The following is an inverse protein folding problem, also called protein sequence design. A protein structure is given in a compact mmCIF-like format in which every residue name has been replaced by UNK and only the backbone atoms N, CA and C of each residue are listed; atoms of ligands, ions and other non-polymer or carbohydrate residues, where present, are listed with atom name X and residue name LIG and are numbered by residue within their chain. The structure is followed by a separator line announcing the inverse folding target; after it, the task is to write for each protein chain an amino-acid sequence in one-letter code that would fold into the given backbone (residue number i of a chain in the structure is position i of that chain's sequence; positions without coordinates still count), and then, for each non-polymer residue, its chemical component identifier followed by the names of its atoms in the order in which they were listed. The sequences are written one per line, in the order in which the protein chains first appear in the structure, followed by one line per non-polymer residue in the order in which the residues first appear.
data_IF_150042981052
#
_entry.id   IF_150042981052
#
_cell.length_a   1.000
_cell.length_b   1.000
_cell.length_c   1.000
_cell.angle_alpha   90.00
_cell.angle_beta   90.00
_cell.angle_gamma   90.00
#
_symmetry.space_group_name_H-M   'P 1'
#
loop_
_entity.id
_entity.type
_entity.pdbx_description
1 polymer ?
#
# COMPACT_ATOMS: atom_id res chain seq x y z
N UNK A 1 -3.67 -0.06 -19.93
CA UNK A 1 -2.39 -0.45 -18.99
C UNK A 1 -1.73 0.98 -18.74
N UNK A 2 -1.88 1.32 -17.38
CA UNK A 2 -1.14 2.36 -16.76
C UNK A 2 -0.17 1.75 -15.79
N UNK A 3 0.92 0.73 -16.26
CA UNK A 3 1.89 0.31 -15.75
C UNK A 3 3.20 1.08 -16.31
N UNK A 4 3.10 2.49 -15.71
CA UNK A 4 4.48 3.18 -16.20
C UNK A 4 5.32 3.41 -15.63
N UNK A 5 6.38 1.85 -16.08
CA UNK A 5 7.42 1.56 -15.30
C UNK A 5 8.44 2.71 -14.48
N UNK A 6 8.59 2.97 -13.66
CA UNK A 6 10.08 3.56 -13.06
C UNK A 6 10.70 3.28 -13.01
N UNK A 7 11.96 3.20 -13.77
CA UNK A 7 12.98 2.60 -13.84
C UNK A 7 13.82 3.06 -12.79
N UNK A 8 13.55 3.27 -11.59
CA UNK A 8 14.18 3.34 -10.55
C UNK A 8 15.57 1.94 -10.20
N UNK A 9 16.82 2.78 -9.94
CA UNK A 9 18.00 1.85 -10.07
C UNK A 9 17.71 1.11 -9.15
N UNK A 10 18.49 -0.52 -9.25
CA UNK A 10 18.28 -1.69 -8.47
C UNK A 10 19.45 -0.94 -7.18
N UNK A 11 18.51 -1.01 -5.80
CA UNK A 11 19.05 -0.59 -4.40
C UNK A 11 19.83 -1.87 -3.96
N UNK A 12 21.45 -1.06 -4.40
CA UNK A 12 22.08 -2.58 -4.38
C UNK A 12 22.59 -2.71 -2.76
N UNK A 13 21.40 -2.70 -1.94
CA UNK A 13 21.81 -2.42 -0.69
C UNK A 13 21.18 -3.93 0.01
N UNK A 14 22.01 -4.55 1.28
CA UNK A 14 21.45 -5.94 1.92
C UNK A 14 19.61 -5.63 2.02
N UNK A 15 19.42 -7.07 1.85
CA UNK A 15 17.55 -6.57 2.12
C UNK A 15 17.64 -6.42 3.73
N UNK A 16 16.53 -5.92 3.79
CA UNK A 16 16.20 -5.15 5.22
C UNK A 16 15.62 -6.53 6.00
N UNK A 17 15.98 -6.28 7.37
CA UNK A 17 15.23 -7.45 8.39
C UNK A 17 13.96 -6.69 8.28
N UNK A 18 12.49 -8.24 9.30
CA UNK A 18 11.44 -7.43 9.33
C UNK A 18 11.45 -6.39 10.56
N UNK A 19 12.62 -6.38 11.82
CA UNK A 19 13.18 -5.54 12.28
C UNK A 19 13.24 -4.54 11.89
N UNK A 20 14.29 -4.42 11.56
CA UNK A 20 14.82 -3.00 10.90
C UNK A 20 13.51 -2.02 10.16
N UNK A 21 12.62 -3.18 9.09
CA UNK A 21 11.88 -2.44 8.64
C UNK A 21 10.46 -2.04 9.26
N UNK A 22 9.92 -2.68 10.28
CA UNK A 22 9.18 -2.09 11.39
C UNK A 22 10.01 -1.03 12.31
N UNK A 23 10.88 -1.22 12.71
CA UNK A 23 11.10 0.39 13.57
C UNK A 23 11.46 1.27 12.58
N UNK A 24 11.77 1.35 11.20
CA UNK A 24 11.75 2.43 10.05
C UNK A 24 10.65 2.86 10.13
N UNK A 25 9.06 2.01 9.97
CA UNK A 25 7.79 2.57 9.97
C UNK A 25 7.51 3.08 11.32
N UNK A 26 7.62 2.56 12.18
CA UNK A 26 6.98 3.53 13.81
C UNK A 26 7.66 4.38 14.08
N UNK A 27 9.01 4.91 13.32
CA UNK A 27 9.84 5.87 13.35
C UNK A 27 9.06 7.30 12.49
N UNK A 28 8.65 6.50 11.21
CA UNK A 28 7.63 7.45 10.37
C UNK A 28 6.41 7.59 11.35
N UNK A 29 6.01 6.96 11.82
CA UNK A 29 4.46 7.46 12.45
C UNK A 29 4.64 8.02 13.23
N UNK A 30 5.35 8.00 14.36
CA UNK A 30 5.90 8.96 15.29
C UNK A 30 6.33 10.54 15.27
N UNK A 31 6.93 10.60 14.19
CA UNK A 31 7.28 11.12 13.35
C UNK A 31 6.30 12.41 12.50
N UNK A 32 5.48 11.70 11.98
CA UNK A 32 4.64 12.71 11.42
C UNK A 32 3.27 12.38 11.67
N UNK A 33 2.84 12.11 13.51
CA UNK A 33 2.03 12.22 14.47
C UNK A 33 0.96 11.35 14.29
N UNK A 34 1.42 10.49 13.42
CA UNK A 34 0.31 9.26 12.85
C UNK A 34 0.46 8.27 14.83
N UNK A 35 -0.30 8.46 15.37
CA UNK A 35 -0.20 7.80 16.87
C UNK A 35 -1.31 7.40 17.63
N UNK A 36 -2.52 7.03 16.35
CA UNK A 36 -3.52 5.82 16.61
C UNK A 36 -3.07 5.00 15.14
N UNK A 37 -2.18 4.79 14.85
CA UNK A 37 -2.41 3.93 13.57
C UNK A 37 -0.64 2.93 13.96
N UNK A 38 -0.83 1.60 13.92
CA UNK A 38 0.57 0.57 14.28
C UNK A 38 0.89 0.35 12.88
N UNK A 39 2.22 -0.39 13.24
CA UNK A 39 2.95 -1.75 11.96
C UNK A 39 2.01 -2.32 11.85
N UNK A 40 1.21 -2.75 10.93
CA UNK A 40 0.86 -4.69 10.76
C UNK A 40 1.32 -5.60 10.13
N UNK A 41 0.95 -5.82 8.82
CA UNK A 41 2.36 -6.69 7.83
C UNK A 41 3.59 -5.93 7.42
N UNK A 42 4.12 -7.15 7.79
CA UNK A 42 5.74 -6.49 7.20
C UNK A 42 5.88 -7.32 5.76
N UNK A 43 6.76 -7.00 4.63
CA UNK A 43 6.87 -8.04 3.37
C UNK A 43 8.15 -7.64 3.26
N UNK A 44 9.43 -8.75 3.28
CA UNK A 44 10.70 -8.31 2.62
C UNK A 44 10.55 -8.81 1.55
N UNK A 45 11.19 -7.50 0.45
CA UNK A 45 11.50 -7.70 -1.10
C UNK A 45 13.19 -7.40 -1.22
N UNK A 46 13.84 -7.94 -2.92
CA UNK A 46 15.01 -8.06 -2.98
C UNK A 46 15.14 -6.10 -3.32
N UNK A 47 14.89 -5.46 -3.58
CA UNK A 47 14.73 -4.17 -3.99
C UNK A 47 14.11 -2.95 -2.54
N UNK A 48 13.49 -3.71 -2.09
CA UNK A 48 13.30 -2.88 -0.53
C UNK A 48 12.11 -3.60 0.60
N UNK A 49 11.65 -3.21 1.61
CA UNK A 49 10.76 -3.78 2.23
C UNK A 49 9.42 -2.94 2.00
N UNK A 50 8.14 -4.01 2.29
CA UNK A 50 6.60 -3.03 2.35
C UNK A 50 6.58 -3.33 3.14
N UNK A 51 5.43 -2.74 3.95
CA UNK A 51 4.92 -2.35 5.38
C UNK A 51 3.42 -1.82 5.30
N UNK A 52 2.45 -2.49 5.35
CA UNK A 52 0.83 -2.25 6.12
C UNK A 52 1.13 -1.20 7.28
N UNK A 53 0.52 -0.17 7.26
CA UNK A 53 -0.46 0.38 8.26
C UNK A 53 -1.31 0.34 8.53
N UNK A 54 -1.92 -0.16 9.74
CA UNK A 54 -3.30 -0.43 9.99
C UNK A 54 -3.65 0.60 11.33
N UNK A 55 -5.02 0.94 11.36
CA UNK A 55 -6.04 1.78 11.98
C UNK A 55 -6.33 0.39 12.71
N UNK A 56 -6.16 0.40 13.81
CA UNK A 56 -6.73 -0.92 15.10
C UNK A 56 -8.05 -0.16 15.45
N UNK A 57 -8.55 1.01 15.54
CA UNK A 57 -10.12 2.00 15.67
C UNK A 57 -11.16 0.83 14.42
N UNK A 58 -10.32 0.61 13.54
CA UNK A 58 -11.71 0.09 12.07
C UNK A 58 -11.23 -1.15 11.81
N UNK A 59 -10.19 -2.12 12.43
CA UNK A 59 -9.03 -2.98 11.90
C UNK A 59 -9.24 -3.18 10.55
N UNK A 60 -8.58 -2.09 9.67
CA UNK A 60 -8.14 -2.16 8.44
C UNK A 60 -6.88 -1.33 8.31
N UNK A 61 -6.53 -1.74 7.28
CA UNK A 61 -5.18 -1.12 6.21
C UNK A 61 -5.60 0.40 6.31
N UNK A 62 -4.58 1.66 6.97
CA UNK A 62 -4.64 2.87 6.50
C UNK A 62 -4.05 3.18 5.63
N UNK A 63 -2.94 2.72 5.12
CA UNK A 63 -2.34 2.79 4.01
C UNK A 63 -1.22 2.05 3.73
N UNK A 64 0.03 1.78 2.78
CA UNK A 64 1.09 1.20 2.45
C UNK A 64 2.04 1.95 2.41
N UNK A 65 3.59 1.80 2.90
CA UNK A 65 4.80 2.25 2.21
C UNK A 65 5.82 1.24 2.13
N UNK A 66 6.85 1.85 1.44
CA UNK A 66 7.93 1.38 0.95
C UNK A 66 9.28 1.99 2.36
N UNK A 67 9.87 1.00 2.56
CA UNK A 67 11.40 1.37 3.21
C UNK A 67 12.55 0.72 2.21
N UNK A 68 13.28 2.07 1.73
CA UNK A 68 14.25 2.01 1.31
C UNK A 68 15.72 1.37 2.01
N UNK A 69 16.45 -0.11 1.70
CA UNK A 69 17.19 -0.47 2.17
C UNK A 69 18.55 0.00 2.98
N UNK A 70 18.80 1.13 1.99
CA UNK A 70 19.34 1.51 2.38
C UNK A 70 19.87 2.63 3.28
N UNK A 71 18.68 3.73 3.10
CA UNK A 71 18.82 4.69 3.92
C UNK A 71 17.56 4.66 4.58
N UNK A 72 16.77 3.80 4.93
CA UNK A 72 15.88 3.30 5.86
C UNK A 72 14.71 4.33 5.35
N UNK A 73 14.73 5.28 4.33
CA UNK A 73 13.88 6.17 4.69
C UNK A 73 12.65 5.58 4.02
N UNK A 74 11.38 5.97 4.65
CA UNK A 74 9.82 5.40 4.35
C UNK A 74 8.89 6.58 3.71
N UNK A 75 8.36 6.18 2.38
CA UNK A 75 7.38 6.31 2.01
C UNK A 75 5.90 5.77 1.42
N UNK A 76 4.99 5.95 1.16
CA UNK A 76 3.76 5.76 0.40
C UNK A 76 4.43 4.72 -0.65
N UNK A 77 3.82 3.89 -0.72
CA UNK A 77 3.70 2.45 -2.19
C UNK A 77 3.40 3.41 -3.39
N UNK A 78 3.83 3.30 -4.46
CA UNK A 78 4.32 3.72 -5.65
C UNK A 78 2.49 3.09 -6.17
N UNK A 79 1.59 3.97 -6.46
CA UNK A 79 0.32 4.17 -7.02
C UNK A 79 -0.55 3.88 -6.04
N UNK A 80 -1.75 2.93 -6.02
CA UNK A 80 -2.85 2.90 -4.71
C UNK A 80 -2.60 3.67 -3.90
N UNK A 81 -1.92 3.62 -3.38
CA UNK A 81 -1.12 4.04 -1.85
C UNK A 81 -1.59 5.86 -1.95
N UNK A 82 -0.49 6.59 -3.10
CA UNK A 82 -0.41 7.41 -3.40
C UNK A 82 -1.88 8.34 -3.97
N UNK A 83 -2.35 7.62 -4.80
CA UNK A 83 -3.61 8.04 -5.87
C UNK A 83 -4.64 7.27 -6.13
N UNK A 84 -5.28 6.55 -4.90
CA UNK A 84 -6.72 5.46 -4.82
C UNK A 84 -6.99 5.68 -3.55
N UNK A 85 -5.82 6.16 -2.53
CA UNK A 85 -6.45 6.08 -1.37
C UNK A 85 -7.13 7.34 -0.82
N UNK A 86 -8.10 7.61 -0.32
CA UNK A 86 -9.02 8.72 -0.24
C UNK A 86 -8.63 9.75 1.00
N UNK A 87 -8.11 8.68 2.21
CA UNK A 87 -7.89 9.40 3.45
C UNK A 87 -6.27 9.99 3.79
N UNK A 88 -5.47 8.75 3.39
CA UNK A 88 -3.99 9.58 3.71
C UNK A 88 -3.08 9.70 1.95
N UNK A 89 -3.76 9.58 0.76
CA UNK A 89 -2.91 9.21 -0.25
C UNK A 89 -3.21 11.27 -0.60
N UNK A 90 -2.39 11.28 -1.71
CA UNK A 90 -2.53 12.54 -2.43
C UNK A 90 -3.56 13.63 -2.29
N UNK A 91 -4.81 12.80 -2.18
CA UNK A 91 -6.39 13.71 -1.91
C UNK A 91 -7.15 13.63 -1.01
N UNK A 92 -6.08 13.01 0.37
CA UNK A 92 -6.59 12.57 1.41
C UNK A 92 -6.77 13.78 2.71
N UNK A 93 -7.40 14.00 2.70
CA UNK A 93 -7.39 15.21 4.21
C UNK A 93 -6.61 14.87 5.50
N UNK A 94 -6.31 13.77 5.22
CA UNK A 94 -5.72 13.04 6.71
C UNK A 94 -3.69 12.71 5.92
N UNK A 95 -3.51 13.64 5.00
CA UNK A 95 -1.95 13.80 4.70
C UNK A 95 -0.79 14.24 5.03
N UNK A 96 -0.34 13.57 6.03
CA UNK A 96 1.08 14.23 6.44
C UNK A 96 1.87 13.77 5.70
N UNK A 97 3.13 14.41 5.78
CA UNK A 97 4.48 14.41 5.21
C UNK A 97 4.46 14.94 3.85
N UNK A 98 5.39 13.95 2.75
CA UNK A 98 6.22 14.52 1.66
C UNK A 98 4.58 15.21 0.81
N UNK A 99 3.84 15.00 1.06
CA UNK A 99 2.70 15.82 0.14
C UNK A 99 1.60 16.33 0.52
N UNK A 100 1.42 16.61 2.32
CA UNK A 100 1.00 16.77 2.87
C UNK A 100 1.22 18.76 3.14
N UNK A 101 2.59 18.13 2.95
CA UNK A 101 3.19 19.79 3.78
C UNK A 101 3.29 20.75 2.17
N UNK A 102 3.18 20.31 1.34
CA UNK A 102 3.66 21.22 0.20
C UNK A 102 2.07 21.64 -0.97
N UNK A 103 0.91 20.63 -0.64
CA UNK A 103 -0.09 21.03 -1.22
C UNK A 103 -0.59 22.06 -0.03
N UNK A 104 -0.78 21.43 1.22
CA UNK A 104 -1.51 22.47 2.76
C UNK A 104 -1.11 23.76 2.80
N UNK A 105 0.18 24.22 2.01
CA UNK A 105 0.41 25.49 2.16
C UNK A 105 0.50 26.42 0.91
N UNK A 106 0.08 25.64 0.18
CA UNK A 106 -0.67 26.63 -1.14
C UNK A 106 -1.81 26.86 -1.34
N UNK A 107 -2.90 26.01 -1.35
CA UNK A 107 -3.87 25.58 -0.81
C UNK A 107 -4.60 26.23 0.65
N UNK A 108 -4.08 27.35 1.03
CA UNK A 108 -3.76 28.43 2.00
C UNK A 108 -6.17 28.52 2.38
N UNK A 109 -6.32 28.05 3.60
CA UNK A 109 -6.95 29.22 4.12
C UNK A 109 -8.81 28.72 3.00
N UNK A 110 -8.88 27.61 2.85
CA UNK A 110 -10.29 27.15 2.56
C UNK A 110 -10.82 26.10 3.52
N UNK A 111 -11.35 26.82 4.80
CA UNK A 111 -12.17 25.52 6.02
C UNK A 111 -13.16 25.52 5.00
N UNK A 112 -13.55 24.14 5.79
CA UNK A 112 -14.21 23.01 5.30
C UNK A 112 -13.66 21.87 4.94
N UNK A 113 -12.95 20.83 5.59
CA UNK A 113 -13.45 19.49 5.59
C UNK A 113 -14.39 19.40 4.87
N UNK A 114 -15.29 19.56 3.78
CA UNK A 114 -16.06 19.20 2.98
C UNK A 114 -16.23 17.62 2.74
N UNK A 115 -17.19 16.71 3.98
CA UNK A 115 -17.20 15.20 3.24
C UNK A 115 -17.28 15.21 1.73
N UNK A 116 -16.14 14.78 1.07
CA UNK A 116 -16.18 14.39 -0.27
C UNK A 116 -17.22 13.64 -0.02
N UNK A 117 -18.28 13.64 -1.20
CA UNK A 117 -19.71 12.60 -1.32
C UNK A 117 -19.46 10.98 -1.27
N UNK A 118 -19.33 10.62 0.51
CA UNK A 118 -18.76 9.17 0.90
C UNK A 118 -19.20 8.46 -0.30
N UNK A 119 -18.65 8.32 -1.46
CA UNK A 119 -19.05 7.26 -2.40
C UNK A 119 -18.74 6.13 -1.14
N UNK A 120 -19.73 5.44 -0.73
CA UNK A 120 -19.49 3.59 -0.27
C UNK A 120 -18.68 3.43 -1.47
N UNK A 121 -17.53 2.33 -1.08
CA UNK A 121 -17.04 1.19 -2.37
C UNK A 121 -18.07 0.66 -3.01
N UNK A 122 -17.77 0.36 -4.45
CA UNK A 122 -19.07 -0.07 -5.01
C UNK A 122 -18.56 -1.40 -5.60
N UNK A 123 -17.13 -1.79 -5.27
CA UNK A 123 -16.48 -2.75 -5.12
C UNK A 123 -16.28 -3.31 -4.04
N UNK A 124 -17.17 -5.30 -3.55
CA UNK A 124 -16.85 -5.40 -2.36
C UNK A 124 -15.43 -5.90 -2.65
N UNK A 125 -14.45 -6.68 -0.96
CA UNK A 125 -13.88 -7.44 -1.24
C UNK A 125 -13.91 -8.74 -1.65
N UNK A 126 -15.05 -9.38 -2.32
CA UNK A 126 -15.03 -11.16 -2.52
C UNK A 126 -15.22 -10.17 -4.31
N UNK A 127 -16.24 -9.01 -4.70
CA UNK A 127 -15.45 -8.70 -5.84
C UNK A 127 -13.93 -8.46 -6.23
N UNK A 128 -13.54 -7.62 -5.44
CA UNK A 128 -12.38 -7.60 -5.82
C UNK A 128 -11.27 -8.65 -5.92
N UNK A 129 -11.21 -9.72 -5.27
CA UNK A 129 -10.75 -11.18 -5.11
C UNK A 129 -10.79 -11.76 -6.44
N UNK A 130 -12.39 -11.51 -7.12
CA UNK A 130 -12.42 -12.09 -8.19
C UNK A 130 -11.75 -11.40 -9.32
N UNK A 131 -11.98 -10.29 -9.42
CA UNK A 131 -11.18 -8.93 -10.53
C UNK A 131 -9.87 -9.42 -10.68
N UNK A 132 -9.52 -9.28 -9.34
CA UNK A 132 -8.21 -9.94 -9.12
C UNK A 132 -7.62 -11.15 -10.09
N UNK A 133 -7.98 -12.39 -9.84
CA UNK A 133 -7.97 -13.44 -10.17
C UNK A 133 -8.42 -13.35 -11.42
N UNK A 134 -9.28 -13.11 -11.99
CA UNK A 134 -9.54 -12.47 -13.62
C UNK A 134 -8.11 -12.16 -14.24
N UNK A 135 -8.06 -10.87 -13.69
CA UNK A 135 -6.76 -9.84 -13.97
C UNK A 135 -5.55 -11.00 -14.19
N UNK A 136 -5.15 -11.58 -13.06
CA UNK A 136 -4.37 -12.63 -13.04
C UNK A 136 -4.02 -13.63 -14.53
N UNK A 137 -5.11 -14.42 -14.43
CA UNK A 137 -5.55 -15.62 -15.34
C UNK A 137 -5.28 -14.75 -16.80
N UNK A 138 -6.08 -13.35 -16.88
CA UNK A 138 -6.12 -12.85 -18.55
C UNK A 138 -3.91 -12.93 -18.68
N UNK A 139 -3.67 -12.35 -17.57
CA UNK A 139 -2.18 -11.56 -17.83
C UNK A 139 -0.87 -12.43 -17.70
N UNK A 140 -1.12 -13.29 -16.08
CA UNK A 140 -0.03 -13.44 -15.77
C UNK A 140 -0.36 -15.55 -15.46
N UNK A 141 -0.66 -16.07 -16.23
CA UNK A 141 -1.52 -17.57 -15.81
C UNK A 141 -0.37 -18.21 -15.28
N UNK A 142 -1.69 -18.96 -14.64
CA UNK A 142 -0.42 -19.79 -13.54
C UNK A 142 -0.67 -19.02 -12.11
N UNK A 143 -0.80 -17.71 -12.02
CA UNK A 143 -0.73 -17.24 -10.59
C UNK A 143 -2.06 -17.18 -10.05
N UNK A 144 -1.86 -16.85 -8.65
CA UNK A 144 -3.65 -16.43 -7.68
C UNK A 144 -3.44 -15.68 -7.39
N UNK A 145 -5.28 -15.63 -6.91
CA UNK A 145 -4.66 -14.13 -5.55
C UNK A 145 -4.82 -15.27 -4.43
N UNK A 146 -4.51 -14.52 -3.32
CA UNK A 146 -4.79 -15.11 -2.47
C UNK A 146 -5.87 -14.68 -1.62
N UNK A 147 -6.43 -15.56 -0.66
CA UNK A 147 -7.70 -15.42 -0.12
C UNK A 147 -7.92 -14.19 0.44
N UNK A 148 -7.00 -14.01 1.41
CA UNK A 148 -6.73 -12.73 2.45
C UNK A 148 -7.16 -11.19 1.06
N UNK A 149 -8.00 -10.44 1.40
CA UNK A 149 -8.49 -9.32 0.87
C UNK A 149 -7.90 -8.07 2.19
N UNK A 150 -6.60 -7.27 1.58
CA UNK A 150 -6.61 -6.10 2.81
C UNK A 150 -7.37 -5.03 2.24
N UNK A 151 -7.84 -4.27 3.26
CA UNK A 151 -8.90 -3.10 2.78
C UNK A 151 -8.40 -2.01 3.09
N UNK A 152 -8.06 -0.71 2.20
CA UNK A 152 -7.57 0.58 2.72
C UNK A 152 -8.71 1.80 2.28
N UNK A 153 -8.31 2.84 2.64
CA UNK A 153 -9.24 3.85 2.08
C UNK A 153 -9.56 3.91 0.35
N UNK A 154 -10.06 3.27 -0.34
CA UNK A 154 -10.23 3.57 -1.76
C UNK A 154 -9.90 2.55 -2.41
N UNK A 155 -9.49 1.79 -1.87
CA UNK A 155 -8.72 0.47 -2.96
C UNK A 155 -8.52 -1.22 -1.48
N UNK A 156 -8.02 -1.89 -2.69
CA UNK A 156 -7.66 -3.20 -1.81
C UNK A 156 -6.25 -3.97 -2.35
N UNK A 157 -5.51 -4.33 -1.49
CA UNK A 157 -4.60 -5.03 -1.95
C UNK A 157 -4.74 -6.82 -1.48
N UNK A 158 -4.22 -7.25 -2.56
CA UNK A 158 -3.70 -8.90 -2.51
C UNK A 158 -2.74 -9.24 -2.94
N UNK A 159 -1.99 -10.37 -2.19
CA UNK A 159 -1.08 -11.36 -2.34
C UNK A 159 -1.07 -11.75 -3.80
N UNK A 160 0.09 -12.15 -4.25
CA UNK A 160 -0.28 -12.60 -5.12
C UNK A 160 0.89 -14.13 -5.58
N UNK A 161 0.34 -15.38 -5.71
CA UNK A 161 0.55 -16.49 -5.37
C UNK A 161 0.93 -17.14 -6.70
N UNK A 162 1.62 -17.83 -6.52
CA UNK A 162 2.62 -18.85 -7.16
C UNK A 162 3.01 -20.24 -6.95
N UNK A 163 2.66 -21.51 -7.38
CA UNK A 163 2.33 -22.66 -6.47
C UNK A 163 2.28 -22.81 -5.04
N UNK A 164 0.98 -21.48 -4.59
CA UNK A 164 0.46 -21.56 -3.05
C UNK A 164 1.16 -20.80 -2.59
N UNK A 165 2.73 -20.14 -3.06
CA UNK A 165 3.65 -19.39 -2.03
C UNK A 165 3.65 -17.80 -2.74
N UNK A 166 3.85 -16.64 -2.12
CA UNK A 166 3.78 -15.46 -1.96
C UNK A 166 4.73 -15.02 -2.95
N UNK A 167 4.55 -14.47 -4.12
CA UNK A 167 5.37 -13.64 -4.84
C UNK A 167 5.69 -12.21 -5.12
N UNK A 168 4.00 -11.49 -4.69
CA UNK A 168 4.35 -10.00 -5.33
C UNK A 168 2.76 -9.94 -4.52
N UNK A 169 2.36 -8.94 -5.21
CA UNK A 169 1.23 -8.06 -4.81
C UNK A 169 0.46 -7.36 -6.10
N UNK A 170 -0.97 -7.34 -5.91
CA UNK A 170 -1.62 -6.14 -6.85
C UNK A 170 -2.77 -5.83 -5.61
N UNK A 171 -3.20 -4.22 -6.47
CA UNK A 171 -4.12 -3.44 -6.30
C UNK A 171 -5.57 -3.66 -6.90
N UNK A 172 -6.53 -3.20 -6.43
CA UNK A 172 -8.05 -2.95 -7.21
C UNK A 172 -8.65 -2.18 -6.61
N UNK A 173 -8.95 -1.13 -7.27
CA UNK A 173 -9.67 -0.31 -7.07
C UNK A 173 -11.18 -0.02 -6.60
N UNK A 174 -11.31 0.36 -5.00
CA UNK A 174 -12.74 -0.08 -4.71
C UNK A 174 -13.89 0.80 -5.44
N UNK A 175 -13.95 1.75 -6.19
CA UNK A 175 -15.09 2.01 -7.30
C UNK A 175 -15.08 2.25 -9.01
N UNK A 176 -14.04 1.21 -9.07
CA UNK A 176 -14.05 1.10 -10.95
C UNK A 176 -13.78 -0.20 -10.84
N UNK A 177 -13.05 -0.90 -9.95
CA UNK A 177 -12.39 -2.41 -10.39
C UNK A 177 -11.24 -2.45 -10.94
N UNK A 178 -10.07 -1.06 -11.02
CA UNK A 178 -9.47 -0.92 -12.31
C UNK A 178 -8.28 -1.68 -11.23
N UNK A 179 -7.01 -2.63 -12.16
CA UNK A 179 -6.14 -3.73 -11.54
C UNK A 179 -5.05 -2.40 -11.21
N UNK A 180 -4.24 -2.85 -10.44
CA UNK A 180 -2.64 -2.00 -10.32
C UNK A 180 -2.11 -3.26 -10.07
N UNK A 181 -0.99 -3.95 -11.29
CA UNK A 181 0.06 -5.08 -10.56
C UNK A 181 1.15 -4.22 -10.00
N UNK A 182 1.58 -4.81 -9.04
CA UNK A 182 2.75 -4.06 -8.19
C UNK A 182 4.02 -4.74 -8.80
N UNK A 183 4.90 -3.70 -9.84
CA UNK A 183 5.90 -4.45 -10.47
C UNK A 183 7.16 -4.06 -10.14
N UNK A 184 7.65 -3.26 -8.81
CA UNK A 184 8.83 -2.33 -8.32
C UNK A 184 9.20 -3.56 -7.31
N UNK A 185 8.80 -4.74 -6.36
CA UNK A 185 9.13 -4.99 -5.11
C UNK A 185 10.55 -5.76 -5.59
N UNK A 186 10.92 -7.03 -7.08
CA UNK A 186 11.42 -7.50 -6.99
C UNK A 186 11.07 -9.23 -6.76
N UNK A 187 12.14 -9.57 -5.98
CA UNK A 187 11.96 -10.81 -5.56
C UNK A 187 11.45 -11.15 -4.26
N UNK A 188 10.57 -11.80 -3.49
CA UNK A 188 10.05 -12.02 -2.10
C UNK A 188 10.71 -12.92 -1.82
N UNK A 189 11.01 -12.43 -0.08
CA UNK A 189 11.95 -13.32 1.05
C UNK A 189 11.42 -14.07 2.01
N UNK A 190 10.46 -12.84 2.45
CA UNK A 190 9.75 -13.11 3.97
C UNK A 190 8.44 -11.69 4.63
N UNK A 191 7.96 -12.75 5.33
CA UNK A 191 7.09 -11.64 5.78
C UNK A 191 7.01 -12.01 7.05
N UNK A 192 5.92 -10.76 7.86
CA UNK A 192 5.48 -11.36 9.46
C UNK A 192 4.28 -10.73 8.74
N UNK A 193 3.04 -11.47 9.72
CA UNK A 193 2.24 -10.80 9.52
C UNK A 193 1.51 -10.26 11.69
N UNK A 194 0.90 -9.54 12.26
CA UNK A 194 0.74 -9.46 13.53
C UNK A 194 -0.10 -10.89 13.97
N UNK A 195 0.04 -11.41 15.11
CA UNK A 195 -1.06 -12.23 15.79
C UNK A 195 -2.23 -12.12 15.90
N UNK A 196 -3.50 -12.04 15.25
CA UNK A 196 -4.72 -11.84 15.35
C UNK A 196 -5.16 -12.40 17.05
#
# INVERSE_FOLDING_TARGET
MMGGQPGGALNTGDPLSIDEASQAVDAYLSRWGYSDLEVGEVMIFTNQAYAEVEDPASGRGAFEVLVDPVTKAVFLEYGPAMMWNTEYGMMGGRSTGVYGGMMGGMMGDRGYAQPGPSFEASVTPQEAAEIAQEYLDAYLPGYRADETVDEFPGYFTLHTLQAGEVTGMLSVNAYTGQVWYHTWHGTFLEMSEPES
#
